data_IF_525609270580
#
_entry.id   IF_525609270580
#
_cell.length_a   1.000
_cell.length_b   1.000
_cell.length_c   1.000
_cell.angle_alpha   90.00
_cell.angle_beta   90.00
_cell.angle_gamma   90.00
#
_symmetry.space_group_name_H-M   'P 1'
#
loop_
_entity.id
_entity.type
_entity.pdbx_description
1 polymer ?
#
# COMPACT_ATOMS: atom_id res chain seq x y z
N UNK A 1 21.10 -2.09 -4.51
CA UNK A 1 20.34 -2.18 -3.75
C UNK A 1 19.89 -0.62 -3.35
N UNK A 2 18.77 -0.99 -2.61
CA UNK A 2 17.36 -0.14 -2.60
C UNK A 2 16.72 -0.09 -1.51
N UNK A 3 15.55 0.85 -1.40
CA UNK A 3 14.84 0.48 -0.42
C UNK A 3 13.39 0.74 -1.02
N UNK A 4 12.32 0.20 -0.90
CA UNK A 4 11.09 0.56 -1.79
C UNK A 4 9.89 0.71 -0.36
N UNK A 5 9.07 1.14 -0.18
CA UNK A 5 8.32 1.24 0.78
C UNK A 5 6.65 1.77 0.52
N UNK A 6 5.93 0.33 0.08
CA UNK A 6 4.44 0.40 0.23
C UNK A 6 3.47 0.92 1.05
N UNK A 7 2.83 1.42 1.01
CA UNK A 7 1.64 1.73 2.33
C UNK A 7 0.08 1.90 1.96
N UNK A 8 -0.42 0.81 1.91
CA UNK A 8 -2.13 0.55 1.88
C UNK A 8 -2.67 1.56 1.86
N UNK A 9 -3.50 2.56 1.82
CA UNK A 9 -4.28 3.67 2.37
C UNK A 9 -5.62 3.56 1.78
N UNK A 10 -7.07 4.23 2.95
CA UNK A 10 -8.17 4.21 1.83
C UNK A 10 -9.15 4.04 2.90
N UNK A 11 -10.52 3.69 1.95
CA UNK A 11 -11.55 3.75 2.80
C UNK A 11 -12.84 2.93 1.76
N UNK A 12 -13.69 2.57 1.94
CA UNK A 12 -14.78 1.77 1.19
C UNK A 12 -14.64 2.22 0.07
N UNK A 13 -14.38 1.48 -0.82
CA UNK A 13 -14.59 1.80 -2.75
C UNK A 13 -13.46 2.44 -3.12
N UNK A 14 -12.02 3.08 -1.95
CA UNK A 14 -11.42 3.83 -2.62
C UNK A 14 -10.15 3.83 -1.89
N UNK A 15 -9.07 2.86 -2.37
CA UNK A 15 -8.08 2.20 -1.91
C UNK A 15 -6.82 2.20 -2.51
N UNK A 16 -5.72 3.27 -2.34
CA UNK A 16 -4.64 3.41 -3.03
C UNK A 16 -3.38 2.56 -2.45
N UNK A 17 -2.23 2.49 -3.50
CA UNK A 17 -1.15 2.01 -2.84
C UNK A 17 -0.15 3.26 -3.17
N UNK A 18 0.44 3.33 -1.99
CA UNK A 18 1.62 4.51 -2.04
C UNK A 18 2.90 4.18 -1.95
N UNK A 19 3.40 4.42 -2.95
CA UNK A 19 5.02 3.63 -3.18
C UNK A 19 5.82 4.93 -3.43
N UNK A 20 6.46 4.85 -1.94
CA UNK A 20 7.46 5.96 -1.42
C UNK A 20 7.04 7.58 -1.58
N UNK A 21 5.52 7.10 -0.97
CA UNK A 21 5.32 8.72 -0.63
C UNK A 21 4.21 9.08 -1.95
N UNK A 22 4.34 8.17 -2.92
CA UNK A 22 3.37 8.63 -4.39
C UNK A 22 2.12 7.41 -4.50
N UNK A 23 1.16 7.72 -4.55
CA UNK A 23 -0.19 7.33 -4.70
C UNK A 23 -0.29 6.73 -6.10
N UNK A 24 -0.50 5.46 -6.70
CA UNK A 24 -0.68 4.79 -7.96
C UNK A 24 -1.97 4.97 -8.15
N UNK A 25 -2.27 3.46 -8.36
CA UNK A 25 -3.94 2.95 -9.10
C UNK A 25 -4.54 3.14 -7.76
N UNK A 26 -5.89 3.43 -8.08
CA UNK A 26 -7.37 3.23 -7.11
C UNK A 26 -7.81 2.07 -7.29
N UNK A 27 -8.01 1.51 -6.11
CA UNK A 27 -8.50 -0.09 -6.07
C UNK A 27 -10.03 -0.33 -5.56
N UNK A 28 -10.66 -0.91 -5.92
CA UNK A 28 -12.11 -1.09 -4.85
C UNK A 28 -12.61 -1.75 -3.77
N UNK A 29 -11.19 -2.30 -3.40
CA UNK A 29 -11.10 -3.51 -2.40
C UNK A 29 -9.43 -3.11 -1.41
N UNK A 30 -9.38 -3.25 0.28
CA UNK A 30 -8.05 -3.21 0.30
C UNK A 30 -7.01 -4.28 -0.13
N UNK A 31 -7.97 -5.20 -0.05
CA UNK A 31 -7.21 -6.67 -0.85
C UNK A 31 -7.15 -6.70 -2.00
N UNK A 32 -7.62 -5.74 -3.04
CA UNK A 32 -7.11 -5.87 -3.75
C UNK A 32 -5.67 -4.57 -3.80
N UNK A 33 -5.53 -3.77 -3.49
CA UNK A 33 -4.44 -2.90 -3.34
C UNK A 33 -3.59 -3.49 -2.50
N UNK A 34 -3.83 -4.82 -1.67
CA UNK A 34 -2.65 -5.16 -1.16
C UNK A 34 -2.17 -6.50 -2.23
N UNK A 35 -3.14 -6.95 -2.74
CA UNK A 35 -2.41 -7.67 -3.94
C UNK A 35 -1.36 -6.95 -5.12
N UNK A 36 -1.93 -5.99 -5.20
CA UNK A 36 -0.98 -5.21 -6.59
C UNK A 36 0.47 -4.65 -5.80
N UNK A 37 0.38 -4.43 -4.05
CA UNK A 37 1.46 -3.83 -3.83
C UNK A 37 2.48 -5.40 -3.26
N UNK A 38 1.42 -6.12 -3.10
CA UNK A 38 2.44 -7.15 -2.65
C UNK A 38 3.41 -7.61 -4.52
N UNK A 39 2.47 -7.43 -5.86
CA UNK A 39 3.00 -8.10 -6.63
C UNK A 39 4.41 -6.97 -7.33
N UNK A 40 4.40 -5.60 -6.32
CA UNK A 40 5.64 -5.00 -6.75
C UNK A 40 6.40 -4.49 -6.04
N UNK A 41 6.48 -5.31 -4.71
CA UNK A 41 7.36 -5.85 -3.73
C UNK A 41 7.75 -6.73 -3.83
N UNK A 42 7.32 -7.90 -4.44
CA UNK A 42 8.08 -9.24 -4.91
C UNK A 42 9.03 -9.05 -6.31
N UNK A 43 9.01 -8.02 -6.99
CA UNK A 43 9.53 -7.73 -8.26
C UNK A 43 11.06 -6.61 -7.09
N UNK A 44 10.52 -5.87 -6.18
CA UNK A 44 11.72 -5.36 -5.54
C UNK A 44 12.64 -6.29 -5.35
N UNK A 45 12.32 -7.53 -4.29
CA UNK A 45 13.12 -7.79 -3.75
C UNK A 45 14.00 -8.65 -5.04
N UNK A 46 13.11 -8.80 -5.66
CA UNK A 46 14.08 -9.40 -7.05
C UNK A 46 14.81 -8.98 -7.58
N UNK A 47 14.78 -7.50 -7.46
CA UNK A 47 15.61 -6.65 -7.74
C UNK A 47 16.80 -6.20 -6.66
N UNK A 48 16.89 -6.95 -5.25
CA UNK A 48 18.07 -6.71 -4.39
C UNK A 48 17.23 -5.94 -3.58
N UNK A 49 16.51 -5.13 -4.02
CA UNK A 49 16.07 -4.00 -2.80
C UNK A 49 15.24 -4.57 -1.34
N UNK A 50 15.45 -3.37 0.01
CA UNK A 50 14.87 -4.10 1.12
C UNK A 50 13.26 -3.17 0.42
N UNK A 51 12.26 -4.32 1.17
CA UNK A 51 11.09 -3.80 0.94
C UNK A 51 10.06 -3.93 2.59
N UNK A 52 9.39 -2.29 2.81
CA UNK A 52 8.53 -2.40 3.31
C UNK A 52 6.99 -2.45 2.87
N UNK A 53 6.55 -3.22 3.91
CA UNK A 53 4.94 -3.10 3.17
C UNK A 53 3.78 -2.82 4.73
N UNK A 54 3.04 -1.71 4.79
CA UNK A 54 2.04 -1.56 5.56
C UNK A 54 0.95 -1.42 5.07
N UNK A 55 -0.23 -2.52 5.90
CA UNK A 55 -1.48 -2.83 5.10
C UNK A 55 -2.42 -2.73 6.44
N UNK A 56 -2.98 -1.78 6.48
CA UNK A 56 -3.60 -1.51 7.74
C UNK A 56 -5.08 -2.34 7.94
N UNK A 57 -5.78 -2.50 9.50
CA UNK A 57 -6.37 -3.46 9.32
C UNK A 57 -8.14 -3.15 9.34
N UNK A 58 -7.48 -1.33 9.02
CA UNK A 58 -8.92 -0.25 8.80
C UNK A 58 -9.15 0.55 7.78
N UNK A 59 -10.06 1.45 8.00
CA UNK A 59 -9.97 2.74 6.92
C UNK A 59 -8.35 3.50 7.31
N UNK A 60 -7.94 4.04 6.64
CA UNK A 60 -7.31 5.01 6.80
C UNK A 60 -7.03 6.23 6.21
N UNK A 61 -8.02 6.68 4.87
CA UNK A 61 -8.07 7.93 4.90
C UNK A 61 -9.22 8.87 5.58
N UNK A 62 -9.21 9.96 5.17
CA UNK A 62 -10.56 10.66 5.90
C UNK A 62 -9.97 10.21 7.43
N UNK A 63 -9.67 11.55 8.16
CA UNK A 63 -9.74 11.04 9.38
C UNK A 63 -10.09 9.61 10.25
N UNK A 64 -10.16 9.14 9.19
CA UNK A 64 -10.71 7.96 9.78
C UNK A 64 -9.28 7.17 10.92
N UNK A 65 -8.25 7.89 11.26
CA UNK A 65 -7.35 7.67 11.57
C UNK A 65 -7.41 7.87 13.26
N UNK A 66 -8.81 8.08 13.41
CA UNK A 66 -8.54 7.97 15.05
C UNK A 66 -9.68 7.06 15.25
N UNK A 67 -9.71 6.02 14.80
CA UNK A 67 -10.28 4.94 14.74
C UNK A 67 -9.70 4.42 15.83
N UNK A 68 -8.99 4.33 16.34
CA UNK A 68 -7.86 3.80 16.88
C UNK A 68 -8.64 2.76 17.86
#
# INVERSE_FOLDING_TARGET
MGFASYEIVGNAGEWRVHHDGKAENVYETKEAAFEAAVAAASLALRQGHDVRLIAPGRETATGAANAG
#
